data_IF_157310442984
#
_entry.id   IF_157310442984
#
_cell.length_a   1.000
_cell.length_b   1.000
_cell.length_c   1.000
_cell.angle_alpha   90.00
_cell.angle_beta   90.00
_cell.angle_gamma   90.00
#
_symmetry.space_group_name_H-M   'P 1'
#
loop_
_entity.id
_entity.type
_entity.pdbx_description
1 polymer ?
#
# COMPACT_ATOMS: atom_id res chain seq x y z
N UNK A 1 4.13 -13.83 -0.18
CA UNK A 1 4.12 -13.93 -1.79
C UNK A 1 3.72 -15.35 -2.42
N UNK A 2 3.89 -16.55 -2.35
CA UNK A 2 3.50 -17.53 -3.05
C UNK A 2 2.06 -18.22 -2.61
N UNK A 3 1.68 -17.61 -1.36
CA UNK A 3 -0.27 -17.87 -1.64
C UNK A 3 -0.41 -16.38 -2.11
N UNK A 4 -0.04 -15.71 -1.81
CA UNK A 4 -1.18 -14.65 -2.69
C UNK A 4 -1.32 -14.77 -4.65
N UNK A 5 0.09 -15.34 -4.55
CA UNK A 5 -0.14 -16.29 -6.13
C UNK A 5 -1.10 -16.93 -6.60
N UNK A 6 -1.28 -17.77 -5.52
CA UNK A 6 -2.23 -19.15 -5.28
C UNK A 6 -3.82 -18.56 -5.79
N UNK A 7 -4.24 -17.60 -4.63
CA UNK A 7 -5.32 -16.90 -4.48
C UNK A 7 -5.41 -16.03 -5.53
N UNK A 8 -4.88 -14.99 -6.07
CA UNK A 8 -5.19 -14.57 -7.62
C UNK A 8 -5.45 -15.48 -8.87
N UNK A 9 -4.88 -16.70 -8.71
CA UNK A 9 -4.82 -17.20 -9.87
C UNK A 9 -6.02 -18.40 -9.66
N UNK A 10 -6.49 -18.70 -8.58
CA UNK A 10 -8.06 -19.16 -8.68
C UNK A 10 -9.51 -18.44 -8.65
N UNK A 11 -9.16 -16.97 -8.39
CA UNK A 11 -10.26 -15.90 -8.71
C UNK A 11 -10.62 -15.17 -9.55
N UNK A 12 -9.74 -15.18 -10.80
CA UNK A 12 -9.82 -13.84 -11.73
C UNK A 12 -9.48 -14.70 -13.22
N UNK A 13 -8.87 -15.87 -13.34
CA UNK A 13 -7.83 -16.40 -14.31
C UNK A 13 -7.18 -16.02 -14.95
N UNK A 14 -6.30 -15.18 -13.68
CA UNK A 14 -5.16 -13.97 -14.20
C UNK A 14 -3.46 -14.33 -14.82
N UNK A 15 -3.22 -14.07 -15.46
CA UNK A 15 -1.18 -14.16 -15.40
C UNK A 15 -0.99 -13.53 -14.55
N UNK A 16 -0.20 -13.99 -13.55
CA UNK A 16 0.71 -12.92 -12.48
C UNK A 16 1.91 -12.90 -12.79
N UNK A 17 2.42 -11.77 -13.42
CA UNK A 17 3.68 -11.07 -13.89
C UNK A 17 4.72 -10.51 -12.48
N UNK A 18 5.68 -11.05 -12.02
CA UNK A 18 6.35 -10.25 -10.32
C UNK A 18 7.10 -9.12 -11.30
N UNK A 19 6.82 -8.34 -10.33
CA UNK A 19 8.22 -7.08 -10.69
C UNK A 19 9.00 -7.18 -9.60
N UNK A 20 10.24 -7.07 -10.74
CA UNK A 20 11.31 -6.59 -9.18
C UNK A 20 10.64 -5.22 -7.88
N UNK A 21 11.08 -5.75 -7.01
CA UNK A 21 10.73 -4.66 -5.96
C UNK A 21 9.98 -5.18 -4.64
N UNK A 22 10.90 -6.10 -3.73
CA UNK A 22 10.40 -6.33 -2.59
C UNK A 22 10.97 -5.15 -1.43
N UNK A 23 9.29 -4.40 -1.40
CA UNK A 23 9.58 -3.17 -0.33
C UNK A 23 9.98 -3.56 1.24
N UNK A 24 9.05 -5.08 1.35
CA UNK A 24 9.88 -5.28 2.98
C UNK A 24 10.62 -5.86 2.84
N UNK A 25 11.41 -6.20 2.59
CA UNK A 25 12.87 -6.67 2.62
C UNK A 25 13.90 -5.61 2.30
N UNK A 26 13.66 -4.38 1.70
CA UNK A 26 14.00 -3.51 1.56
C UNK A 26 13.95 -2.80 2.92
N UNK A 27 12.58 -2.37 3.72
CA UNK A 27 12.75 -2.24 5.18
C UNK A 27 13.26 -2.81 5.80
N UNK A 28 13.19 -3.96 5.99
CA UNK A 28 14.04 -5.08 7.20
C UNK A 28 15.30 -5.41 6.62
N UNK A 29 16.11 -5.39 6.01
CA UNK A 29 17.54 -4.88 5.15
C UNK A 29 17.87 -3.47 5.51
N UNK A 30 17.19 -2.77 5.98
CA UNK A 30 17.41 -0.92 6.12
C UNK A 30 16.67 -0.55 6.77
N UNK A 31 17.07 -0.96 8.80
CA UNK A 31 15.92 -0.23 9.29
C UNK A 31 16.73 1.31 9.38
N UNK A 32 17.21 1.66 9.14
CA UNK A 32 17.86 3.15 8.63
C UNK A 32 16.64 3.65 7.96
N UNK A 33 16.42 3.23 7.24
CA UNK A 33 15.24 3.79 5.84
C UNK A 33 14.38 3.71 6.70
N UNK A 34 13.32 2.61 7.42
CA UNK A 34 12.41 2.57 8.03
C UNK A 34 11.92 3.00 8.76
N UNK A 35 13.33 3.74 9.79
CA UNK A 35 12.94 4.98 11.01
C UNK A 35 13.37 6.32 10.59
N UNK A 36 13.79 6.37 9.06
CA UNK A 36 13.96 7.84 9.14
C UNK A 36 15.39 7.88 9.31
N UNK A 37 16.85 7.64 10.39
CA UNK A 37 17.66 7.75 10.70
C UNK A 37 18.65 7.84 9.63
N UNK A 38 19.44 8.40 9.75
CA UNK A 38 20.67 9.10 8.94
C UNK A 38 20.28 9.75 8.21
N UNK A 39 20.93 10.52 7.68
CA UNK A 39 20.83 12.02 6.98
C UNK A 39 20.30 12.41 5.48
N UNK A 40 19.61 12.92 5.16
CA UNK A 40 18.50 12.62 3.63
C UNK A 40 19.33 12.05 2.47
N UNK A 41 20.98 12.64 2.65
CA UNK A 41 21.22 12.34 1.21
C UNK A 41 22.26 10.93 1.51
N UNK A 42 21.70 9.76 2.55
CA UNK A 42 21.82 9.01 2.77
C UNK A 42 20.85 7.63 1.84
N UNK A 43 19.50 8.34 2.98
CA UNK A 43 18.19 7.51 2.75
C UNK A 43 18.59 7.35 1.05
N UNK A 44 18.50 9.03 0.31
CA UNK A 44 18.28 9.31 -1.00
C UNK A 44 18.97 7.83 -1.89
N UNK A 45 20.62 8.07 -1.59
CA UNK A 45 21.55 7.39 -2.39
C UNK A 45 21.09 5.70 -2.43
N UNK A 46 20.62 5.20 -0.93
CA UNK A 46 20.34 4.08 -1.01
C UNK A 46 19.41 3.61 -1.85
N UNK A 47 17.92 4.16 -1.60
CA UNK A 47 16.62 3.86 -2.31
C UNK A 47 17.37 4.30 -3.93
N UNK A 48 18.02 5.27 -3.95
CA UNK A 48 18.42 5.32 -5.61
C UNK A 48 18.72 3.82 -6.51
N UNK A 49 19.68 3.85 -5.71
CA UNK A 49 20.57 2.19 -5.91
C UNK A 49 19.84 1.27 -5.61
N UNK A 50 18.86 0.88 -4.92
CA UNK A 50 17.98 -0.22 -5.00
C UNK A 50 17.00 -0.02 -6.41
N UNK A 51 16.49 1.21 -6.29
CA UNK A 51 15.60 1.30 -7.60
C UNK A 51 16.20 1.43 -8.80
N UNK A 52 17.87 1.05 -8.94
CA UNK A 52 18.71 1.14 -10.04
C UNK A 52 18.38 -0.07 -10.47
N UNK A 53 18.61 -0.63 -9.16
CA UNK A 53 18.75 -2.50 -9.46
C UNK A 53 17.45 -2.92 -9.68
N UNK A 54 16.48 -2.87 -9.12
CA UNK A 54 15.35 -3.22 -9.64
C UNK A 54 14.79 -2.73 -11.05
N UNK A 55 14.52 -1.50 -11.54
CA UNK A 55 14.79 -1.15 -12.99
C UNK A 55 15.34 -1.99 -13.90
N UNK A 56 16.51 -3.28 -14.19
CA UNK A 56 17.68 -3.61 -14.63
C UNK A 56 16.34 -4.63 -15.33
N UNK A 57 15.10 -5.09 -14.63
CA UNK A 57 14.26 -6.32 -14.92
C UNK A 57 12.65 -5.60 -15.38
N UNK A 58 12.10 -4.66 -15.33
CA UNK A 58 11.32 -4.05 -15.20
C UNK A 58 10.54 -3.82 -16.80
N UNK A 59 11.77 -3.69 -17.40
CA UNK A 59 11.41 -3.29 -19.35
C UNK A 59 11.04 -4.84 -19.50
N UNK A 60 11.50 -6.16 -19.11
CA UNK A 60 11.34 -7.18 -19.78
C UNK A 60 10.11 -7.68 -19.37
N UNK A 61 9.93 -7.54 -17.59
CA UNK A 61 8.69 -7.79 -17.22
C UNK A 61 7.83 -7.11 -17.35
N UNK A 62 7.73 -6.15 -17.64
CA UNK A 62 6.69 -4.96 -18.15
C UNK A 62 6.34 -5.52 -19.69
N UNK A 63 6.95 -5.86 -20.60
CA UNK A 63 6.51 -6.45 -21.76
C UNK A 63 6.12 -7.33 -21.84
N UNK A 64 6.44 -8.27 -20.84
CA UNK A 64 5.77 -9.73 -20.49
C UNK A 64 4.81 -9.38 -20.18
N UNK A 65 3.89 -8.36 -19.64
CA UNK A 65 2.52 -8.72 -18.63
C UNK A 65 1.81 -7.83 -19.68
N UNK A 66 2.23 -7.12 -20.74
CA UNK A 66 1.57 -5.93 -21.40
C UNK A 66 1.63 -6.69 -22.93
N UNK A 67 1.76 -8.22 -22.85
CA UNK A 67 1.57 -8.87 -24.34
C UNK A 67 0.09 -8.64 -24.88
N UNK A 68 -0.97 -8.50 -24.29
CA UNK A 68 -1.98 -8.79 -24.83
C UNK A 68 -3.21 -7.58 -23.85
N UNK A 69 -2.17 -6.69 -23.53
CA UNK A 69 -2.96 -5.65 -22.17
C UNK A 69 -3.99 -4.70 -23.50
N UNK A 70 -5.20 -4.61 -23.05
CA UNK A 70 -6.11 -3.22 -23.73
C UNK A 70 -5.74 -2.12 -22.77
N UNK A 71 -5.08 -1.71 -21.81
CA UNK A 71 -5.11 -0.91 -20.88
C UNK A 71 -4.22 -1.24 -19.72
N UNK A 72 -3.65 -0.21 -19.02
CA UNK A 72 -2.40 0.10 -17.91
C UNK A 72 -2.92 0.42 -16.83
N UNK A 73 -2.92 -0.24 -15.85
CA UNK A 73 -3.63 0.32 -14.55
C UNK A 73 -1.93 0.54 -13.55
N UNK A 74 -1.44 1.65 -13.63
CA UNK A 74 -0.39 1.85 -12.83
C UNK A 74 -0.76 2.27 -11.05
N UNK A 75 0.05 1.77 -10.08
CA UNK A 75 -0.63 2.14 -8.83
C UNK A 75 0.85 2.09 -8.30
N UNK A 76 0.81 3.31 -7.30
CA UNK A 76 1.77 4.32 -6.69
C UNK A 76 3.38 3.80 -7.20
N UNK A 77 4.64 3.72 -7.14
CA UNK A 77 6.14 3.83 -7.49
C UNK A 77 5.71 3.72 -9.18
N UNK A 78 5.08 2.42 -9.34
CA UNK A 78 4.69 1.85 -10.80
C UNK A 78 3.90 2.67 -11.97
N UNK A 79 3.57 3.32 -11.50
CA UNK A 79 3.07 4.29 -12.18
C UNK A 79 4.17 4.98 -13.21
N UNK A 80 4.96 5.51 -13.14
CA UNK A 80 5.71 5.78 -13.71
C UNK A 80 6.47 4.30 -14.80
N UNK A 81 6.53 3.31 -14.53
CA UNK A 81 6.84 2.08 -15.52
C UNK A 81 5.71 1.89 -16.32
N UNK A 82 4.46 2.12 -15.62
CA UNK A 82 3.10 2.27 -16.69
C UNK A 82 2.83 3.08 -17.39
N UNK A 83 3.29 4.27 -17.35
CA UNK A 83 3.39 5.67 -18.38
C UNK A 83 4.30 5.32 -19.35
N UNK A 84 5.57 4.45 -19.22
CA UNK A 84 6.44 4.11 -20.20
C UNK A 84 5.97 2.95 -21.20
N UNK A 85 5.30 2.07 -20.53
CA UNK A 85 5.20 1.36 -21.12
C UNK A 85 3.57 1.40 -22.20
N UNK A 86 2.81 2.04 -21.35
CA UNK A 86 1.70 2.71 -22.49
C UNK A 86 2.21 3.88 -23.75
N UNK A 87 2.95 4.44 -23.26
CA UNK A 87 4.26 5.43 -24.47
C UNK A 87 4.80 4.16 -25.44
N UNK A 88 5.38 3.34 -25.04
CA UNK A 88 6.05 2.09 -26.08
C UNK A 88 4.86 0.88 -26.77
N UNK A 89 3.86 0.90 -26.36
CA UNK A 89 2.70 -0.05 -26.39
C UNK A 89 1.48 1.11 -27.18
N UNK A 90 1.28 1.98 -27.03
CA UNK A 90 -0.15 2.96 -27.42
C UNK A 90 -0.57 2.40 -26.86
N UNK A 91 -0.63 1.87 -25.57
CA UNK A 91 -2.11 1.54 -24.54
C UNK A 91 -2.12 3.09 -24.06
N UNK A 92 -3.79 2.85 -23.30
CA UNK A 92 -4.07 3.91 -22.47
C UNK A 92 -3.36 3.45 -20.81
N UNK A 93 -3.53 4.66 -20.23
CA UNK A 93 -2.93 4.74 -18.68
C UNK A 93 -3.80 5.19 -18.15
N UNK A 94 -3.81 4.69 -17.17
CA UNK A 94 -4.69 4.91 -16.03
C UNK A 94 -3.94 5.03 -14.75
N UNK A 95 -4.04 6.02 -13.91
CA UNK A 95 -2.64 6.24 -12.83
C UNK A 95 -4.17 5.83 -11.98
N UNK A 96 -3.81 4.55 -10.83
CA UNK A 96 -4.61 4.15 -9.47
C UNK A 96 -3.85 4.58 -8.10
N UNK A 97 -4.60 5.41 -7.28
CA UNK A 97 -3.95 5.61 -6.35
C UNK A 97 -4.75 5.63 -5.01
N UNK A 98 -4.33 5.09 -4.05
CA UNK A 98 -4.73 4.83 -2.68
C UNK A 98 -4.98 6.26 -1.75
N UNK A 99 -4.18 7.25 -2.40
CA UNK A 99 -3.62 8.31 -1.13
C UNK A 99 -4.18 9.57 -2.08
N UNK A 100 -4.40 10.44 -1.59
CA UNK A 100 -4.52 12.69 -2.56
C UNK A 100 -3.13 12.61 -3.43
N UNK A 101 -2.77 12.25 -4.26
CA UNK A 101 -1.37 12.89 -4.76
C UNK A 101 -1.92 13.81 -5.50
N UNK A 102 -2.66 14.31 -6.14
CA UNK A 102 -3.12 15.96 -6.70
C UNK A 102 -3.10 16.69 -6.48
N UNK A 103 -1.95 17.42 -6.70
CA UNK A 103 -1.96 19.03 -5.91
C UNK A 103 -3.50 19.79 -5.64
N UNK A 104 -3.62 20.10 -4.84
CA UNK A 104 -4.84 20.82 -3.86
C UNK A 104 -4.66 22.07 -3.15
N UNK A 105 -5.59 23.40 -2.94
CA UNK A 105 -5.28 24.35 -2.26
C UNK A 105 -6.13 23.79 -0.54
N UNK A 106 -6.92 22.61 -0.65
CA UNK A 106 -8.05 21.91 0.60
C UNK A 106 -7.27 21.15 0.53
N UNK A 107 -6.45 19.90 0.40
CA UNK A 107 -5.78 19.11 1.10
C UNK A 107 -4.24 19.48 1.52
N UNK A 108 -4.14 18.65 3.23
CA UNK A 108 -2.66 18.74 3.42
C UNK A 108 -2.05 17.89 2.68
N UNK A 109 -0.40 18.37 2.71
CA UNK A 109 0.12 17.52 1.87
C UNK A 109 0.71 16.15 3.20
N UNK A 110 0.90 14.24 2.16
CA UNK A 110 1.02 13.33 2.63
C UNK A 110 2.22 13.00 3.67
N UNK A 111 3.00 13.94 3.15
CA UNK A 111 4.31 13.65 4.31
C UNK A 111 4.06 14.88 5.64
N UNK A 112 3.33 15.51 5.19
CA UNK A 112 2.83 16.43 6.86
C UNK A 112 1.26 16.65 6.78
N UNK A 113 0.67 16.02 7.33
CA UNK A 113 -1.19 15.56 7.26
C UNK A 113 -1.30 16.65 8.07
N UNK A 114 -1.13 16.70 9.28
CA UNK A 114 -1.42 17.68 10.26
C UNK A 114 -1.48 18.95 10.53
N UNK A 115 -0.49 19.47 9.28
CA UNK A 115 0.31 20.76 8.79
C UNK A 115 -1.05 21.53 7.80
N UNK A 116 -1.70 22.21 8.39
CA UNK A 116 -2.36 23.40 7.79
C UNK A 116 -1.89 24.56 6.99
N UNK A 117 -1.29 24.35 5.62
CA UNK A 117 -0.95 25.73 5.24
C UNK A 117 -2.01 26.72 4.27
N UNK A 118 -1.80 28.43 3.72
CA UNK A 118 -2.39 28.60 2.72
C UNK A 118 -2.76 27.45 1.72
N UNK A 119 -3.50 27.86 1.08
CA UNK A 119 -3.68 26.96 -0.14
C UNK A 119 -2.65 27.31 -1.27
N UNK A 120 -2.50 28.27 -1.51
CA UNK A 120 -1.13 28.43 -2.49
C UNK A 120 0.37 28.06 -2.26
N UNK A 121 0.48 27.71 -0.39
CA UNK A 121 1.78 27.40 -0.27
C UNK A 121 1.43 25.88 -0.41
N UNK A 122 0.56 25.10 0.06
CA UNK A 122 -0.09 23.59 -0.30
C UNK A 122 0.44 23.24 -1.30
N UNK A 123 -0.05 23.95 -2.06
CA UNK A 123 -0.38 23.71 -3.82
C UNK A 123 1.34 23.52 -4.66
N UNK A 124 2.08 24.76 -4.11
CA UNK A 124 3.25 24.52 -4.25
C UNK A 124 4.32 23.50 -3.83
N UNK A 125 3.76 22.97 -2.67
CA UNK A 125 4.20 22.31 -2.01
C UNK A 125 4.15 20.54 -2.49
N UNK A 126 3.11 20.76 -3.16
CA UNK A 126 2.35 19.37 -3.70
C UNK A 126 3.20 19.06 -5.07
N UNK A 127 3.90 20.40 -5.58
CA UNK A 127 4.35 20.09 -6.64
C UNK A 127 6.10 19.84 -6.40
N UNK A 128 6.72 20.41 -5.20
CA UNK A 128 7.69 19.90 -5.06
C UNK A 128 7.74 18.55 -4.77
N UNK A 129 6.94 18.36 -3.32
CA UNK A 129 7.16 16.74 -3.28
C UNK A 129 6.93 15.91 -4.76
N UNK A 130 6.49 15.99 -5.80
CA UNK A 130 6.36 15.15 -6.33
C UNK A 130 7.23 15.26 -7.40
N UNK A 131 7.93 16.49 -7.61
CA UNK A 131 9.04 16.32 -8.36
C UNK A 131 10.54 15.87 -7.90
N UNK A 132 10.58 16.07 -6.25
CA UNK A 132 11.31 15.65 -5.41
C UNK A 132 11.50 13.46 -5.71
N UNK A 133 10.11 13.34 -5.55
CA UNK A 133 9.90 12.16 -5.98
C UNK A 133 10.44 11.57 -7.73
N UNK A 134 10.13 12.29 -8.67
CA UNK A 134 10.08 12.29 -9.28
C UNK A 134 11.84 12.33 -9.89
N UNK A 135 12.65 13.33 -9.37
CA UNK A 135 14.29 12.91 -8.96
C UNK A 135 14.91 11.79 -8.57
N UNK A 136 14.03 11.17 -7.57
CA UNK A 136 14.32 9.58 -6.75
C UNK A 136 14.32 8.88 -8.14
N UNK A 137 13.27 8.85 -9.35
CA UNK A 137 12.60 7.48 -10.00
C UNK A 137 13.33 7.97 -11.31
N UNK A 138 14.00 9.09 -11.62
CA UNK A 138 14.55 9.67 -12.71
C UNK A 138 15.46 8.42 -13.44
N UNK A 139 16.46 8.34 -12.55
CA UNK A 139 18.08 7.36 -12.92
C UNK A 139 17.01 6.01 -13.46
N UNK A 140 16.57 5.63 -12.65
CA UNK A 140 16.15 4.09 -12.91
C UNK A 140 15.16 4.41 -13.92
N UNK A 141 14.46 4.95 -14.34
CA UNK A 141 13.78 5.13 -15.72
C UNK A 141 14.73 5.43 -16.91
N UNK A 142 15.38 7.01 -16.86
CA UNK A 142 16.31 7.34 -18.15
C UNK A 142 17.45 6.74 -18.18
N UNK A 143 17.70 6.17 -17.63
CA UNK A 143 19.22 5.45 -17.62
C UNK A 143 18.92 3.66 -17.68
N UNK A 144 17.81 3.03 -17.23
CA UNK A 144 17.56 1.81 -17.46
C UNK A 144 16.57 1.51 -18.50
N UNK A 145 15.22 1.78 -17.61
CA UNK A 145 14.13 1.55 -18.25
C UNK A 145 13.86 1.41 -19.63
N UNK A 146 13.80 3.38 -19.85
CA UNK A 146 13.69 3.85 -21.18
C UNK A 146 14.27 3.35 -22.29
N UNK A 147 15.51 3.37 -22.20
CA UNK A 147 16.64 2.95 -23.23
C UNK A 147 16.48 1.10 -23.73
N UNK A 148 15.57 0.54 -22.64
CA UNK A 148 15.40 -0.68 -22.86
C UNK A 148 14.15 -1.14 -23.69
N UNK A 149 13.10 0.23 -23.46
CA UNK A 149 12.12 0.22 -24.00
C UNK A 149 12.09 0.41 -25.39
N UNK A 150 13.34 1.14 -25.69
CA UNK A 150 13.22 1.80 -26.89
C UNK A 150 12.83 3.11 -26.80
N UNK A 151 12.86 4.18 -25.77
CA UNK A 151 12.29 5.20 -25.89
C UNK A 151 12.91 6.65 -25.47
N UNK A 152 12.88 7.79 -25.35
CA UNK A 152 13.47 8.61 -25.55
C UNK A 152 13.86 8.81 -23.90
N UNK A 153 14.31 9.39 -23.26
CA UNK A 153 14.48 9.78 -21.85
C UNK A 153 13.37 10.84 -21.49
N UNK A 154 12.90 10.67 -20.32
CA UNK A 154 11.98 12.20 -20.08
C UNK A 154 12.77 13.32 -19.42
N UNK A 155 11.93 14.49 -19.76
CA UNK A 155 12.57 15.65 -19.54
C UNK A 155 13.02 15.62 -18.06
N UNK A 156 13.84 16.96 -17.34
CA UNK A 156 14.44 16.88 -16.38
C UNK A 156 13.03 17.30 -15.03
N UNK A 157 11.38 17.86 -15.94
CA UNK A 157 10.91 18.44 -15.41
C UNK A 157 9.93 16.78 -14.66
N UNK A 158 9.73 15.76 -15.60
CA UNK A 158 9.52 14.35 -15.44
C UNK A 158 8.32 14.31 -16.46
N UNK A 159 7.65 13.54 -16.69
CA UNK A 159 6.60 13.04 -17.68
C UNK A 159 5.47 13.70 -17.64
N UNK A 160 5.08 13.93 -18.67
CA UNK A 160 3.49 15.11 -18.86
C UNK A 160 2.74 14.20 -18.41
N UNK A 161 1.76 14.63 -17.76
CA UNK A 161 1.01 13.88 -16.99
C UNK A 161 -0.59 14.39 -17.08
N UNK A 162 -0.54 15.39 -18.34
CA UNK A 162 -1.98 16.50 -18.42
C UNK A 162 -2.49 15.30 -18.94
N UNK A 163 -2.60 14.73 -19.42
CA UNK A 163 -3.85 14.16 -19.76
C UNK A 163 -3.80 12.35 -19.85
N UNK A 164 -3.42 12.52 -18.45
CA UNK A 164 -3.75 11.03 -17.41
C UNK A 164 -4.79 10.91 -17.06
N UNK A 165 -5.40 10.04 -16.66
CA UNK A 165 -6.52 9.67 -15.78
C UNK A 165 -6.36 9.62 -14.30
N UNK A 166 -6.48 9.71 -13.34
CA UNK A 166 -6.02 9.20 -11.93
C UNK A 166 -7.53 8.76 -11.21
N UNK A 167 -7.30 7.90 -10.74
CA UNK A 167 -8.50 7.09 -10.10
C UNK A 167 -8.20 7.15 -8.54
N UNK A 168 -8.93 7.62 -7.86
CA UNK A 168 -8.28 7.05 -6.52
C UNK A 168 -9.47 6.08 -5.51
N UNK A 169 -9.01 5.29 -4.40
CA UNK A 169 -9.89 3.87 -3.76
C UNK A 169 -10.01 4.42 -2.54
N UNK A 170 -10.46 5.02 -2.78
CA UNK A 170 -10.70 5.94 -1.11
C UNK A 170 -11.96 6.60 -1.25
N UNK A 171 -13.07 6.28 -0.09
CA UNK A 171 -14.34 7.26 0.19
C UNK A 171 -14.51 8.42 -0.01
N UNK A 172 -15.47 9.21 -1.05
CA UNK A 172 -15.97 10.62 -0.66
C UNK A 172 -16.13 10.74 0.64
N UNK A 173 -16.95 10.13 1.16
CA UNK A 173 -17.32 10.25 2.82
C UNK A 173 -16.23 10.71 4.02
N UNK A 174 -15.19 9.84 3.64
CA UNK A 174 -13.77 9.97 4.20
C UNK A 174 -12.76 11.17 3.91
N UNK A 175 -12.54 11.11 2.31
CA UNK A 175 -12.06 12.43 1.84
C UNK A 175 -12.72 13.34 0.66
N UNK A 176 -13.64 14.03 0.64
CA UNK A 176 -14.64 14.68 -0.34
C UNK A 176 -13.21 15.00 -1.49
N UNK A 177 -13.58 15.11 -2.41
CA UNK A 177 -12.96 15.58 -4.13
C UNK A 177 -12.42 16.58 -3.47
N UNK A 178 -11.45 17.32 -3.83
CA UNK A 178 -11.58 18.96 -3.95
C UNK A 178 -11.94 19.83 -5.13
N UNK A 179 -12.86 20.50 -4.93
CA UNK A 179 -12.88 21.93 -5.87
C UNK A 179 -12.00 21.82 -6.85
N UNK A 180 -10.63 22.21 -6.75
CA UNK A 180 -10.13 22.45 -7.49
C UNK A 180 -8.96 21.34 -8.31
N UNK A 181 -9.96 19.90 -7.76
CA UNK A 181 -8.93 18.74 -8.87
C UNK A 181 -9.43 18.55 -10.38
N UNK A 182 -8.64 18.41 -11.22
CA UNK A 182 -9.68 18.65 -12.37
C UNK A 182 -10.35 17.22 -12.81
N UNK A 183 -10.72 17.42 -13.63
CA UNK A 183 -11.82 16.12 -13.81
C UNK A 183 -11.31 14.92 -14.17
N UNK A 184 -9.81 15.04 -14.82
CA UNK A 184 -9.07 13.87 -14.62
C UNK A 184 -8.82 12.66 -13.38
N UNK A 185 -8.96 13.99 -12.62
CA UNK A 185 -9.07 12.99 -10.68
C UNK A 185 -9.94 13.16 -10.32
N UNK A 186 -10.23 11.56 -10.15
CA UNK A 186 -11.83 10.67 -9.66
C UNK A 186 -11.65 9.82 -8.42
N UNK A 187 -12.57 10.74 -7.07
CA UNK A 187 -12.49 9.81 -6.25
C UNK A 187 -13.90 8.42 -6.85
N UNK A 188 -13.26 7.25 -6.37
CA UNK A 188 -14.21 6.05 -6.85
C UNK A 188 -14.55 5.22 -5.63
N UNK A 189 -14.65 5.56 -4.57
CA UNK A 189 -14.89 4.93 -3.68
C UNK A 189 -13.44 3.59 -3.08
N UNK A 190 -13.65 2.91 -2.05
CA UNK A 190 -12.72 2.03 -1.57
C UNK A 190 -12.50 0.79 -2.49
N UNK A 191 -11.44 0.33 -2.97
CA UNK A 191 -11.41 -1.27 -3.97
C UNK A 191 -11.63 -2.13 -2.91
N UNK A 192 -12.10 -3.49 -2.90
CA UNK A 192 -12.18 -4.45 -2.62
C UNK A 192 -12.20 -5.74 -3.61
N UNK A 193 -11.43 -6.62 -3.21
CA UNK A 193 -11.80 -8.14 -4.08
C UNK A 193 -12.19 -8.86 -3.11
N UNK A 194 -13.73 -9.18 -3.11
CA UNK A 194 -14.28 -10.57 -2.28
C UNK A 194 -13.60 -11.47 -2.44
N UNK A 195 -13.39 -11.92 -1.43
CA UNK A 195 -13.14 -13.81 -1.71
C UNK A 195 -14.24 -14.52 -1.11
N UNK A 196 -15.03 -15.08 -2.01
CA UNK A 196 -16.51 -15.31 -1.51
C UNK A 196 -15.92 -17.18 -1.41
N UNK A 197 -15.09 -17.67 -1.69
CA UNK A 197 -14.29 -18.96 -1.53
C UNK A 197 -13.61 -19.32 -0.34
N UNK A 198 -13.74 -18.17 0.29
CA UNK A 198 -12.83 -18.56 1.39
C UNK A 198 -12.96 -19.14 2.87
N UNK A 199 -12.68 -20.29 3.30
CA UNK A 199 -13.44 -21.07 4.77
C UNK A 199 -12.44 -20.47 6.09
N UNK A 200 -13.09 -19.99 7.27
CA UNK A 200 -12.55 -19.91 7.86
C UNK A 200 -12.13 -21.50 8.56
N UNK A 201 -10.90 -21.31 8.88
CA UNK A 201 -10.16 -22.48 9.70
C UNK A 201 -11.36 -22.86 10.90
N UNK A 202 -11.12 -23.52 11.64
CA UNK A 202 -12.07 -24.62 12.22
C UNK A 202 -11.34 -23.84 13.37
N UNK A 203 -10.55 -23.64 14.16
CA UNK A 203 -10.11 -23.04 14.84
C UNK A 203 -11.05 -21.51 15.22
N UNK A 204 -10.37 -20.80 14.38
CA UNK A 204 -11.20 -19.54 14.39
C UNK A 204 -12.77 -19.66 14.61
N UNK A 205 -13.43 -20.30 14.04
CA UNK A 205 -14.62 -20.82 13.98
C UNK A 205 -15.51 -20.92 15.47
N UNK A 206 -14.70 -21.69 16.30
CA UNK A 206 -14.66 -22.05 17.58
C UNK A 206 -14.26 -20.62 18.36
N UNK A 207 -13.13 -20.24 18.24
CA UNK A 207 -13.38 -18.70 18.74
C UNK A 207 -14.18 -18.11 18.89
N UNK A 208 -14.26 -17.73 17.79
CA UNK A 208 -15.84 -16.75 17.78
C UNK A 208 -17.27 -17.18 18.06
N UNK A 209 -17.58 -18.24 17.67
CA UNK A 209 -18.81 -18.94 18.77
C UNK A 209 -18.60 -19.06 20.22
N UNK A 210 -17.59 -19.40 21.12
CA UNK A 210 -17.16 -19.62 22.13
C UNK A 210 -17.51 -18.53 22.99
N UNK A 211 -17.53 -17.23 22.25
CA UNK A 211 -18.79 -15.93 23.77
C UNK A 211 -19.05 -15.10 22.85
N UNK A 212 -18.67 -13.31 23.52
CA UNK A 212 -19.23 -12.13 22.68
C UNK A 212 -18.18 -11.93 21.54
N UNK A 213 -18.68 -11.31 20.63
CA UNK A 213 -17.61 -10.58 19.50
C UNK A 213 -16.60 -10.24 19.40
N UNK A 214 -15.33 -10.26 19.70
CA UNK A 214 -14.41 -9.98 19.94
C UNK A 214 -13.61 -8.76 19.15
N UNK A 215 -13.15 -7.78 19.64
CA UNK A 215 -12.26 -7.25 19.23
C UNK A 215 -11.31 -7.63 18.12
N UNK A 216 -11.32 -7.14 16.64
CA UNK A 216 -10.14 -7.21 15.82
C UNK A 216 -8.85 -6.42 16.47
N UNK A 217 -7.56 -6.46 15.90
CA UNK A 217 -6.11 -5.71 16.45
C UNK A 217 -5.15 -6.13 15.42
N UNK A 218 -5.22 -5.60 14.60
CA UNK A 218 -3.94 -5.52 13.94
C UNK A 218 -3.58 -4.18 12.49
N UNK A 219 -2.42 -3.82 12.82
CA UNK A 219 -1.39 -2.83 12.12
C UNK A 219 -0.97 -3.09 10.67
N UNK A 220 -1.29 -4.70 10.00
CA UNK A 220 -1.00 -4.66 8.82
C UNK A 220 -0.07 -4.53 8.30
N UNK A 221 0.75 -3.92 7.59
CA UNK A 221 2.35 -4.08 6.60
C UNK A 221 3.15 -3.12 7.57
N UNK A 222 2.46 -1.95 8.44
CA UNK A 222 3.43 -1.67 9.47
C UNK A 222 4.66 -2.83 10.40
N UNK A 223 5.58 -2.23 10.51
CA UNK A 223 6.70 -2.64 10.95
C UNK A 223 6.52 -2.13 12.62
N UNK A 224 6.86 -2.51 13.71
CA UNK A 224 7.32 -1.75 14.77
C UNK A 224 8.77 -2.33 15.07
N UNK A 225 9.37 -1.68 15.99
CA UNK A 225 11.01 -1.36 16.62
C UNK A 225 10.73 -2.66 17.27
N UNK A 226 9.62 -2.62 18.27
CA UNK A 226 9.25 -3.15 19.64
C UNK A 226 8.32 -4.20 19.43
N UNK A 227 7.93 -5.01 18.65
CA UNK A 227 6.71 -5.51 18.25
C UNK A 227 6.56 -6.66 19.75
N UNK A 228 7.08 -6.97 20.42
CA UNK A 228 6.93 -7.52 21.95
C UNK A 228 6.29 -6.23 22.99
N UNK A 229 6.88 -5.26 22.86
CA UNK A 229 6.19 -3.79 24.21
C UNK A 229 4.59 -3.42 23.53
N UNK A 230 4.98 -3.70 22.22
CA UNK A 230 3.34 -3.43 21.64
C UNK A 230 2.64 -4.53 21.75
N UNK A 231 2.94 -6.03 21.37
CA UNK A 231 2.05 -6.67 22.17
C UNK A 231 1.45 -7.00 23.33
N UNK A 232 2.61 -6.59 24.46
CA UNK A 232 2.26 -6.84 26.02
C UNK A 232 1.24 -5.43 26.34
N UNK A 233 1.09 -4.26 25.39
CA UNK A 233 0.46 -2.83 25.65
C UNK A 233 -0.66 -3.13 25.41
N UNK A 234 -0.91 -3.79 24.07
CA UNK A 234 -2.29 -4.66 23.13
C UNK A 234 -3.07 -5.50 24.66
N UNK A 235 -1.91 -6.50 24.59
CA UNK A 235 -2.85 -7.83 25.49
C UNK A 235 -2.92 -7.20 26.93
N UNK A 236 -2.35 -6.16 27.38
CA UNK A 236 -2.75 -5.61 28.77
C UNK A 236 -4.04 -4.75 28.87
N UNK A 237 -4.45 -4.39 27.81
CA UNK A 237 -5.41 -3.05 27.23
C UNK A 237 -6.72 -3.97 27.07
N UNK A 238 -6.89 -4.90 26.52
CA UNK A 238 -7.43 -6.33 26.39
C UNK A 238 -7.97 -6.93 27.56
N UNK A 239 -7.25 -7.31 28.48
CA UNK A 239 -6.95 -8.09 29.75
C UNK A 239 -7.93 -7.01 30.41
N UNK A 240 -7.57 -6.01 31.01
CA UNK A 240 -8.56 -4.47 31.86
C UNK A 240 -9.71 -4.52 30.93
N UNK A 241 -10.00 -4.27 30.02
CA UNK A 241 -11.75 -4.08 29.60
C UNK A 241 -12.14 -5.59 29.51
N UNK A 242 -11.66 -6.62 29.53
CA UNK A 242 -12.48 -7.77 29.55
C UNK A 242 -13.22 -8.36 28.57
N UNK A 243 -12.68 -7.97 27.41
CA UNK A 243 -12.73 -8.07 26.34
C UNK A 243 -11.93 -9.36 25.67
N UNK A 244 -12.78 -9.90 24.62
CA UNK A 244 -11.95 -11.12 23.84
C UNK A 244 -11.02 -10.44 22.47
N UNK A 245 -9.71 -10.89 21.73
CA UNK A 245 -9.42 -10.43 20.84
C UNK A 245 -8.97 -10.94 19.95
N UNK A 246 -8.80 -10.85 18.41
CA UNK A 246 -8.25 -11.27 17.10
C UNK A 246 -6.76 -10.53 17.03
N UNK A 247 -5.72 -10.85 17.49
CA UNK A 247 -4.78 -10.45 17.72
C UNK A 247 -3.99 -10.82 16.02
N UNK A 248 -3.89 -9.78 14.81
CA UNK A 248 -3.42 -9.88 13.78
C UNK A 248 -1.68 -10.00 13.42
N UNK A 249 -0.76 -10.60 13.32
CA UNK A 249 0.17 -10.30 13.44
C UNK A 249 0.99 -9.44 12.06
N UNK A 250 0.18 -9.49 10.91
CA UNK A 250 0.69 -8.34 9.86
C UNK A 250 1.80 -8.80 9.39
N UNK A 251 2.74 -8.30 8.84
CA UNK A 251 3.95 -7.65 8.60
C UNK A 251 5.17 -7.81 9.72
N UNK A 252 4.79 -8.26 11.39
CA UNK A 252 5.49 -7.77 12.38
C UNK A 252 5.16 -6.61 13.21
N UNK A 253 4.21 -6.40 12.91
CA UNK A 253 3.57 -4.88 13.83
C UNK A 253 2.55 -5.48 15.29
N UNK A 254 2.45 -6.62 15.50
CA UNK A 254 2.39 -7.91 16.84
C UNK A 254 3.31 -8.88 16.65
N UNK A 255 3.94 -9.25 17.79
CA UNK A 255 4.57 -10.47 17.72
C UNK A 255 3.64 -11.56 17.21
N UNK A 256 4.32 -12.14 16.43
CA UNK A 256 3.67 -13.91 16.24
C UNK A 256 3.98 -14.84 17.02
N UNK A 257 2.80 -15.40 17.39
CA UNK A 257 2.69 -16.50 18.35
C UNK A 257 2.30 -16.39 19.93
N UNK A 258 1.63 -17.73 20.30
CA UNK A 258 1.40 -17.76 21.52
C UNK A 258 2.44 -17.37 22.20
N UNK A 259 1.93 -17.02 23.54
CA UNK A 259 3.01 -16.41 24.68
C UNK A 259 2.77 -17.70 25.83
N UNK A 260 3.37 -18.43 26.53
CA UNK A 260 2.71 -19.54 27.66
C UNK A 260 1.49 -19.12 28.35
N UNK A 261 1.13 -17.58 28.68
CA UNK A 261 0.77 -17.16 29.68
C UNK A 261 -0.62 -16.92 28.44
N UNK A 262 -0.85 -16.86 27.25
CA UNK A 262 -2.27 -16.31 26.57
C UNK A 262 -3.10 -17.18 27.21
N UNK A 263 -4.40 -16.72 27.50
CA UNK A 263 -5.36 -17.28 27.96
C UNK A 263 -6.47 -17.34 26.63
N UNK A 264 -6.47 -18.94 25.99
CA UNK A 264 -6.81 -19.24 24.71
C UNK A 264 -8.61 -18.94 24.57
N UNK A 265 -9.06 -18.50 25.66
CA UNK A 265 -10.86 -18.10 25.08
C UNK A 265 -10.37 -17.05 25.25
N UNK A 266 -9.46 -15.81 25.66
CA UNK A 266 -9.46 -14.94 25.66
C UNK A 266 -8.52 -13.81 24.34
N UNK A 267 -7.75 -14.60 24.01
CA UNK A 267 -6.87 -14.07 22.32
C UNK A 267 -6.57 -15.53 21.83
N UNK A 268 -6.98 -15.17 19.82
CA UNK A 268 -7.06 -15.48 19.38
C UNK A 268 -5.62 -14.56 18.16
N UNK A 269 -4.27 -15.76 18.02
CA UNK A 269 -3.72 -14.98 16.95
C UNK A 269 -3.88 -15.49 15.38
N UNK A 270 -4.46 -14.55 15.15
CA UNK A 270 -4.76 -14.65 13.21
C UNK A 270 -3.98 -14.40 12.30
N UNK A 271 -3.52 -15.18 11.43
CA UNK A 271 -2.85 -15.04 10.72
C UNK A 271 -3.22 -14.46 9.53
N UNK A 272 -4.04 -14.44 8.85
CA UNK A 272 -4.74 -13.93 7.75
C UNK A 272 -6.54 -14.26 7.94
N UNK A 273 -7.32 -13.51 7.82
CA UNK A 273 -8.37 -13.63 6.82
C UNK A 273 -8.80 -12.36 6.44
N UNK A 274 -10.26 -12.73 5.17
CA UNK A 274 -10.60 -11.18 4.46
C UNK A 274 -11.40 -10.74 5.39
N UNK A 275 -11.06 -9.53 5.60
CA UNK A 275 -11.99 -8.26 6.26
C UNK A 275 -13.51 -8.28 6.20
N UNK A 276 -13.82 -8.43 4.51
CA UNK A 276 -15.05 -8.51 4.20
C UNK A 276 -16.04 -9.51 4.62
N UNK A 277 -15.17 -10.90 5.30
CA UNK A 277 -15.78 -11.97 6.21
C UNK A 277 -15.69 -11.90 7.64
N UNK A 278 -14.55 -11.46 8.00
CA UNK A 278 -14.63 -11.18 9.52
C UNK A 278 -15.11 -9.99 9.83
N UNK A 279 -14.79 -8.59 9.49
CA UNK A 279 -15.60 -7.43 10.10
C UNK A 279 -16.83 -7.55 11.01
N UNK A 280 -18.19 -7.96 9.84
CA UNK A 280 -19.19 -8.56 10.58
C UNK A 280 -19.23 -9.55 11.61
N UNK A 281 -18.37 -10.19 12.28
CA UNK A 281 -18.26 -10.49 13.25
C UNK A 281 -17.40 -10.34 14.62
N UNK A 282 -16.93 -9.30 14.98
CA UNK A 282 -15.90 -8.57 15.36
C UNK A 282 -16.81 -7.18 16.28
N UNK A 283 -16.66 -6.70 17.34
CA UNK A 283 -17.10 -5.92 17.66
C UNK A 283 -16.86 -4.65 17.57
N UNK A 284 -15.55 -4.51 17.23
CA UNK A 284 -14.19 -3.09 17.24
C UNK A 284 -12.94 -3.60 16.35
N UNK A 285 -12.94 -2.96 15.24
CA UNK A 285 -11.69 -3.15 14.70
C UNK A 285 -10.97 -2.11 15.24
N UNK A 286 -9.58 -2.26 15.65
CA UNK A 286 -7.91 -1.25 15.86
C UNK A 286 -7.38 -1.76 14.90
N UNK A 287 -6.88 -0.44 13.98
CA UNK A 287 -6.31 -0.40 13.14
C UNK A 287 -5.31 0.79 12.74
N UNK A 288 -4.36 0.64 11.53
CA UNK A 288 -3.20 1.75 11.46
C UNK A 288 -4.06 2.47 10.66
N UNK A 289 -5.15 2.47 9.91
CA UNK A 289 -5.57 3.55 8.99
C UNK A 289 -5.37 2.79 7.75
N UNK A 290 -4.95 1.88 7.55
CA UNK A 290 -4.23 1.35 6.04
C UNK A 290 -5.77 1.17 5.16
N UNK A 291 -5.47 1.40 3.70
CA UNK A 291 -6.47 2.03 2.87
C UNK A 291 -7.66 0.42 2.52
N UNK A 292 -7.03 -0.44 2.55
CA UNK A 292 -7.68 -1.76 2.44
C UNK A 292 -8.89 -1.78 3.85
N UNK A 293 -8.16 -1.77 4.98
CA UNK A 293 -8.63 -2.16 5.92
C UNK A 293 -9.51 -1.30 7.05
N UNK A 294 -9.41 0.03 6.22
CA UNK A 294 -10.48 1.75 6.71
C UNK A 294 -11.69 1.02 5.55
N UNK A 295 -11.48 0.67 3.97
CA UNK A 295 -12.25 0.25 3.26
C UNK A 295 -13.65 -1.02 3.78
N UNK A 296 -12.97 -1.52 4.60
CA UNK A 296 -13.81 -2.64 4.83
C UNK A 296 -14.39 -2.54 6.51
N UNK A 297 -13.90 -1.74 7.48
CA UNK A 297 -14.56 -1.56 8.52
C UNK A 297 -15.80 0.01 8.27
#
# INVERSE_FOLDING_TARGET
HKEYRRQRQMCIRDRFYPLSGDHQKLLQGHPDIAEMRGGWRGIWGKLRAQLMEWARDWADQGRAACADAGLILGVGSASFLAHSLGQRYGLPVVFAQLQPLTASRHLPLMVMPTVRLPGLVSVALHHVVRFAGWQLMRPALNEVVRPALGLPAYPWSGPDRSALRVLYGYSAHLCPRPPDWPDSAQVCGFWQLPQPQWQPPAALQAFLQAGPPPLYIGFGSMTSNDAAQLTATVKAAVRLTGQRALLASGWGGLAAGEDADDDATRFFHLEQAPHDWLFPRVAVAVHHGGAGTTGAA
#
